data_IF_598235114057
#
_entry.id   IF_598235114057
#
_cell.length_a   1.000
_cell.length_b   1.000
_cell.length_c   1.000
_cell.angle_alpha   90.00
_cell.angle_beta   90.00
_cell.angle_gamma   90.00
#
_symmetry.space_group_name_H-M   'P 1'
#
loop_
_entity.id
_entity.type
_entity.pdbx_description
1 polymer ?
#
# COMPACT_ATOMS: atom_id res chain seq x y z
N UNK A 1 37.21 -63.14 23.84
CA UNK A 1 35.54 -62.61 23.46
C UNK A 1 36.14 -61.92 22.27
N UNK A 2 35.70 -61.72 21.43
CA UNK A 2 35.38 -60.27 20.72
C UNK A 2 33.81 -60.65 19.90
N UNK A 3 33.39 -59.38 20.46
CA UNK A 3 31.56 -59.31 19.47
C UNK A 3 32.01 -59.26 18.30
N UNK A 4 30.97 -60.04 17.79
CA UNK A 4 30.46 -59.84 16.32
C UNK A 4 29.82 -58.58 16.11
N UNK A 5 30.38 -57.52 15.07
CA UNK A 5 29.24 -56.46 15.39
C UNK A 5 28.26 -56.61 13.52
N UNK A 6 27.23 -56.57 14.55
CA UNK A 6 26.09 -56.54 14.05
C UNK A 6 25.53 -55.33 12.50
N UNK A 7 26.55 -55.81 11.80
CA UNK A 7 26.36 -54.56 10.10
C UNK A 7 25.50 -54.64 9.54
N UNK A 8 24.43 -55.50 9.61
CA UNK A 8 22.90 -55.93 9.18
C UNK A 8 21.58 -54.88 9.70
N UNK A 9 21.73 -54.37 10.55
CA UNK A 9 20.90 -53.46 11.86
C UNK A 9 21.18 -52.19 11.49
N UNK A 10 22.66 -51.86 11.39
CA UNK A 10 22.81 -50.49 11.06
C UNK A 10 22.54 -50.09 9.68
N UNK A 11 22.85 -50.76 8.40
CA UNK A 11 22.00 -50.93 7.27
C UNK A 11 20.90 -50.34 6.98
N UNK A 12 19.31 -51.00 7.55
CA UNK A 12 18.27 -50.68 7.67
C UNK A 12 17.97 -49.22 8.84
N UNK A 13 18.58 -49.45 9.57
CA UNK A 13 18.70 -47.36 10.33
C UNK A 13 18.99 -46.45 9.15
N UNK A 14 19.86 -46.67 8.49
CA UNK A 14 20.57 -45.71 7.36
C UNK A 14 19.50 -45.58 6.26
N UNK A 15 18.69 -46.74 5.88
CA UNK A 15 18.02 -46.74 4.65
C UNK A 15 16.43 -45.87 4.92
N UNK A 16 16.46 -46.20 6.24
CA UNK A 16 14.63 -45.12 6.77
C UNK A 16 15.05 -43.67 6.82
N UNK A 17 16.69 -43.53 7.66
CA UNK A 17 17.00 -42.34 8.09
C UNK A 17 16.93 -41.61 6.27
N UNK A 18 17.13 -42.00 4.99
CA UNK A 18 17.39 -41.70 3.81
C UNK A 18 16.55 -41.11 3.33
N UNK A 19 14.84 -42.12 3.66
CA UNK A 19 13.60 -41.45 3.34
C UNK A 19 12.91 -40.68 3.73
N UNK A 20 13.01 -40.34 5.35
CA UNK A 20 13.15 -39.29 5.97
C UNK A 20 13.33 -38.03 5.92
N UNK A 21 14.86 -38.07 5.15
CA UNK A 21 15.46 -36.84 4.90
C UNK A 21 15.37 -36.16 3.28
N UNK A 22 14.38 -36.44 3.23
CA UNK A 22 13.87 -35.93 1.40
C UNK A 22 12.54 -35.70 1.55
N UNK A 23 11.71 -36.01 3.31
CA UNK A 23 10.45 -34.69 2.73
C UNK A 23 10.62 -33.65 3.56
N UNK A 24 12.14 -33.21 4.03
CA UNK A 24 12.52 -31.69 3.92
C UNK A 24 12.94 -31.11 2.76
N UNK A 25 11.93 -31.08 2.00
CA UNK A 25 11.93 -30.41 0.52
C UNK A 25 10.52 -29.73 0.65
N UNK A 26 11.02 -28.39 0.53
CA UNK A 26 12.34 -26.87 0.31
C UNK A 26 11.06 -25.38 0.40
N UNK A 27 12.36 -24.63 0.13
CA UNK A 27 11.90 -23.43 -0.20
C UNK A 27 12.44 -23.52 -1.59
N UNK A 28 11.02 -24.07 -2.40
CA UNK A 28 11.20 -24.26 -3.58
C UNK A 28 10.37 -23.58 -4.14
N UNK A 29 10.83 -22.47 -5.30
CA UNK A 29 10.23 -22.00 -6.43
C UNK A 29 9.34 -22.56 -7.15
N UNK A 30 8.99 -23.74 -6.60
CA UNK A 30 8.32 -24.96 -7.67
C UNK A 30 6.96 -24.14 -7.26
N UNK A 31 6.43 -24.42 -8.21
CA UNK A 31 4.43 -24.16 -8.12
C UNK A 31 3.93 -25.65 -8.15
N UNK A 32 3.51 -25.73 -7.48
CA UNK A 32 2.89 -26.90 -7.25
C UNK A 32 1.47 -27.08 -8.11
N UNK A 33 1.16 -28.09 -8.66
CA UNK A 33 0.03 -28.31 -9.76
C UNK A 33 -1.37 -28.04 -8.89
N UNK A 34 -1.34 -27.95 -7.67
CA UNK A 34 -2.82 -27.08 -6.80
C UNK A 34 -2.36 -26.31 -6.23
N UNK A 35 -1.42 -25.51 -6.57
CA UNK A 35 -1.18 -23.82 -6.40
C UNK A 35 -1.59 -23.33 -7.68
N UNK A 36 -2.41 -22.36 -7.35
CA UNK A 36 -2.24 -21.03 -8.41
C UNK A 36 -1.47 -19.78 -8.07
N UNK A 37 -0.62 -20.59 -8.71
CA UNK A 37 0.72 -19.09 -8.85
C UNK A 37 1.09 -18.22 -9.53
N UNK A 38 0.24 -18.10 -10.47
CA UNK A 38 -0.21 -16.95 -11.52
C UNK A 38 -1.89 -16.68 -11.61
N UNK A 39 -2.49 -16.39 -10.01
CA UNK A 39 -3.85 -15.71 -10.05
C UNK A 39 -3.90 -14.63 -9.88
N UNK A 40 -2.51 -13.72 -9.96
CA UNK A 40 -2.78 -12.65 -9.57
C UNK A 40 -1.84 -11.31 -10.59
N UNK A 41 -1.03 -12.56 -11.66
CA UNK A 41 -0.45 -12.15 -13.02
C UNK A 41 -1.73 -10.96 -13.67
N UNK A 42 -1.30 -10.06 -13.37
CA UNK A 42 -2.12 -8.97 -14.47
C UNK A 42 -1.39 -8.40 -15.47
N UNK A 43 -1.79 -8.12 -16.46
CA UNK A 43 -1.54 -7.80 -18.08
C UNK A 43 -0.18 -5.86 -17.71
N UNK A 44 -0.62 -5.58 -16.69
CA UNK A 44 0.15 -3.81 -16.50
C UNK A 44 0.41 -4.24 -14.85
N UNK A 45 1.66 -4.00 -14.57
CA UNK A 45 2.17 -4.08 -13.26
C UNK A 45 1.37 -2.93 -11.98
N UNK A 46 1.03 -3.75 -10.92
CA UNK A 46 0.72 -3.23 -9.98
C UNK A 46 1.40 -2.08 -9.20
N UNK A 47 0.78 -1.35 -8.71
CA UNK A 47 1.52 0.43 -8.42
C UNK A 47 0.82 0.46 -7.17
N UNK A 48 1.37 0.06 -5.65
CA UNK A 48 1.14 0.30 -4.42
C UNK A 48 1.77 1.82 -4.12
N UNK A 49 0.49 2.70 -3.66
CA UNK A 49 0.88 3.90 -3.48
C UNK A 49 0.05 4.50 -2.32
N UNK A 50 1.32 4.18 -0.92
CA UNK A 50 1.03 5.07 0.60
C UNK A 50 -0.07 6.44 0.84
N UNK A 51 -0.45 6.55 2.09
CA UNK A 51 -0.65 7.50 2.28
C UNK A 51 0.32 9.13 2.81
N UNK A 52 -0.08 9.32 3.97
CA UNK A 52 0.17 10.27 4.88
C UNK A 52 1.31 9.46 5.90
N UNK A 53 2.66 9.77 6.27
CA UNK A 53 3.15 8.53 6.79
C UNK A 53 3.80 7.77 6.24
N UNK A 54 4.68 8.36 5.13
CA UNK A 54 4.97 7.29 4.26
C UNK A 54 6.15 6.59 5.19
N UNK A 55 5.96 5.64 6.04
CA UNK A 55 6.98 5.17 6.61
C UNK A 55 7.17 3.90 5.15
N UNK A 56 8.36 4.44 4.68
CA UNK A 56 8.69 2.96 3.78
C UNK A 56 9.49 2.24 4.55
N UNK A 57 9.92 2.63 5.66
CA UNK A 57 10.32 1.27 7.09
C UNK A 57 10.31 2.10 8.32
N UNK A 58 9.19 1.75 9.03
CA UNK A 58 9.85 1.78 10.57
C UNK A 58 10.10 -0.11 11.22
N UNK A 59 11.68 -0.16 11.50
CA UNK A 59 11.32 -1.23 12.08
C UNK A 59 11.84 -2.08 10.92
N UNK A 60 11.72 -2.06 9.34
CA UNK A 60 11.66 -3.25 8.66
C UNK A 60 10.30 -3.59 8.03
N UNK A 61 9.21 -2.77 8.49
CA UNK A 61 7.84 -3.37 8.76
C UNK A 61 7.44 -2.24 7.57
N UNK A 62 7.22 -3.31 6.21
CA UNK A 62 6.84 -2.65 4.72
C UNK A 62 5.33 -1.87 5.37
N UNK A 63 5.40 -0.76 4.66
CA UNK A 63 3.46 0.09 4.48
C UNK A 63 2.58 -0.63 3.97
N UNK A 64 3.18 -1.52 3.34
CA UNK A 64 2.02 -2.48 2.93
C UNK A 64 2.47 -4.10 3.27
N UNK A 65 2.37 -4.27 4.45
CA UNK A 65 2.89 -5.58 5.23
C UNK A 65 2.46 -6.64 4.75
N UNK A 66 2.84 -7.79 4.25
CA UNK A 66 2.34 -9.21 3.91
C UNK A 66 1.58 -8.62 2.35
N UNK A 67 1.06 -7.76 1.77
CA UNK A 67 0.41 -7.73 0.96
C UNK A 67 1.29 -7.66 -0.45
N UNK A 68 2.29 -6.70 -0.19
CA UNK A 68 3.45 -7.30 -1.77
C UNK A 68 3.90 -8.10 -1.74
N UNK A 69 4.45 -9.15 -0.86
CA UNK A 69 4.86 -10.41 -0.82
C UNK A 69 3.79 -11.27 -1.55
N UNK A 70 2.85 -11.49 -1.01
CA UNK A 70 1.36 -12.38 -0.91
C UNK A 70 1.14 -12.14 -2.61
N UNK A 71 1.13 -11.09 -3.38
CA UNK A 71 0.51 -10.29 -4.20
C UNK A 71 2.02 -11.35 -5.33
N UNK A 72 2.92 -11.03 -5.09
CA UNK A 72 3.84 -11.67 -5.69
C UNK A 72 4.39 -13.09 -5.71
N UNK A 73 3.94 -13.55 -4.57
CA UNK A 73 3.91 -14.93 -4.49
C UNK A 73 2.42 -16.00 -5.43
N UNK A 74 2.02 -15.23 -6.05
CA UNK A 74 0.62 -15.53 -7.20
C UNK A 74 1.31 -15.07 -8.31
N UNK A 75 2.68 -14.83 -8.69
CA UNK A 75 2.41 -13.48 -10.30
C UNK A 75 2.77 -12.16 -10.53
N UNK A 76 2.13 -11.38 -9.72
CA UNK A 76 2.01 -10.38 -9.77
C UNK A 76 3.32 -9.54 -9.80
N UNK A 77 3.86 -8.79 -11.00
CA UNK A 77 4.44 -7.41 -10.81
C UNK A 77 3.91 -6.36 -10.19
N UNK A 78 4.70 -5.82 -8.80
CA UNK A 78 4.24 -5.29 -7.93
C UNK A 78 5.87 -4.11 -7.77
N UNK A 79 5.68 -3.33 -7.69
CA UNK A 79 5.76 -1.59 -7.49
C UNK A 79 5.50 -1.11 -6.37
N UNK A 80 6.16 -0.73 -5.42
CA UNK A 80 5.71 0.36 -4.38
C UNK A 80 6.43 1.94 -4.41
N UNK A 81 6.57 2.44 -4.99
CA UNK A 81 7.57 3.67 -5.01
C UNK A 81 7.41 4.57 -4.14
N UNK A 82 8.48 4.83 -3.48
CA UNK A 82 8.23 6.19 -2.43
C UNK A 82 8.02 7.77 -2.97
N UNK A 83 6.96 7.96 -2.42
CA UNK A 83 6.40 9.46 -3.00
C UNK A 83 6.37 10.05 -1.91
N UNK A 84 6.47 11.63 -1.91
CA UNK A 84 6.63 12.47 -0.41
C UNK A 84 5.47 12.38 0.56
N UNK A 85 6.05 12.11 1.97
CA UNK A 85 5.15 11.23 2.71
C UNK A 85 4.51 12.44 3.27
N UNK A 86 4.42 14.04 3.18
CA UNK A 86 4.13 14.88 3.50
C UNK A 86 3.44 16.20 2.69
N UNK A 87 3.14 16.38 1.57
CA UNK A 87 2.03 17.07 0.87
C UNK A 87 0.64 16.96 0.22
N UNK A 88 0.34 17.75 -0.62
CA UNK A 88 -0.59 17.67 -0.97
C UNK A 88 -1.19 16.39 -2.10
N UNK A 89 -1.84 16.21 -2.84
CA UNK A 89 -2.16 15.15 -3.99
C UNK A 89 -1.65 15.44 -5.37
N UNK A 90 -1.53 16.84 -5.05
CA UNK A 90 -1.06 17.18 -6.64
C UNK A 90 0.45 17.11 -6.94
N UNK A 91 1.51 17.76 -6.14
CA UNK A 91 2.48 17.44 -5.64
C UNK A 91 3.10 16.27 -5.59
N UNK A 92 1.98 15.35 -4.88
CA UNK A 92 2.77 13.48 -4.75
C UNK A 92 2.39 13.03 -5.67
N UNK A 93 1.22 13.34 -6.54
CA UNK A 93 0.80 12.89 -7.55
C UNK A 93 1.69 13.54 -9.18
N UNK A 94 2.74 14.49 -9.31
CA UNK A 94 4.00 14.41 -9.81
C UNK A 94 4.71 13.63 -9.71
N UNK A 95 4.93 13.47 -8.48
CA UNK A 95 6.45 12.37 -7.57
C UNK A 95 6.09 10.88 -8.13
N UNK A 96 4.62 10.76 -7.96
CA UNK A 96 4.18 9.22 -8.60
C UNK A 96 3.94 9.77 -10.10
N UNK A 97 3.66 10.17 -11.15
CA UNK A 97 4.07 10.31 -12.65
C UNK A 97 5.65 10.12 -12.75
N UNK A 98 6.48 10.79 -12.04
CA UNK A 98 7.76 10.86 -12.50
C UNK A 98 8.52 9.22 -12.07
N UNK A 99 7.90 8.56 -11.37
CA UNK A 99 7.90 7.10 -10.70
C UNK A 99 7.15 5.85 -11.87
N UNK A 100 5.93 6.35 -12.08
CA UNK A 100 5.77 5.82 -13.41
C UNK A 100 6.40 6.02 -14.60
N UNK A 101 6.83 6.96 -15.29
CA UNK A 101 8.00 7.18 -16.47
C UNK A 101 8.76 6.27 -15.84
N UNK A 102 9.68 6.52 -15.02
CA UNK A 102 10.96 5.01 -14.78
C UNK A 102 10.48 3.98 -14.71
N UNK A 103 9.72 3.48 -13.90
CA UNK A 103 9.35 2.50 -14.32
C UNK A 103 8.84 1.62 -15.32
N UNK A 104 8.08 2.85 -16.26
CA UNK A 104 8.14 2.35 -17.60
C UNK A 104 8.99 1.87 -18.18
N UNK A 105 10.35 2.99 -18.17
CA UNK A 105 11.61 3.03 -18.97
C UNK A 105 12.49 1.41 -18.60
N UNK A 106 12.32 1.09 -16.77
CA UNK A 106 13.11 0.02 -16.71
C UNK A 106 12.66 -1.30 -17.26
N UNK A 107 11.29 -1.09 -17.11
CA UNK A 107 10.19 -2.32 -17.29
C UNK A 107 9.54 -2.78 -18.58
N UNK A 108 9.49 -1.24 -19.20
CA UNK A 108 8.78 -1.63 -21.02
C UNK A 108 7.04 -1.58 -20.30
N UNK A 109 6.59 -1.74 -19.24
CA UNK A 109 5.19 -1.68 -19.31
C UNK A 109 4.87 0.09 -19.55
N UNK A 110 3.86 -0.13 -20.19
CA UNK A 110 3.02 0.88 -21.07
C UNK A 110 2.01 1.58 -20.22
N UNK A 111 1.56 0.76 -19.39
CA UNK A 111 0.69 1.39 -18.24
C UNK A 111 0.44 0.75 -16.53
N UNK A 112 0.30 1.13 -15.88
CA UNK A 112 -0.08 0.22 -14.60
C UNK A 112 -1.57 0.25 -13.87
N UNK A 113 -1.57 -0.90 -12.86
CA UNK A 113 -2.78 -0.82 -12.02
C UNK A 113 -2.53 0.04 -10.84
N UNK A 114 -2.75 1.25 -10.00
CA UNK A 114 -2.84 2.11 -9.30
C UNK A 114 -3.31 1.46 -8.00
N UNK A 115 -3.10 1.33 -7.03
CA UNK A 115 -3.56 1.21 -5.82
C UNK A 115 -2.84 1.82 -4.71
N UNK A 116 -4.15 2.99 -4.76
CA UNK A 116 -3.79 4.25 -3.15
C UNK A 116 -4.51 3.56 -2.11
N UNK A 117 -3.54 3.88 -1.25
CA UNK A 117 -4.59 3.72 0.35
C UNK A 117 -4.58 5.18 1.12
N UNK A 118 -5.66 5.49 1.92
CA UNK A 118 -5.35 6.60 2.32
C UNK A 118 -5.65 8.19 1.48
N UNK A 119 -4.43 8.78 1.76
CA UNK A 119 -3.96 10.32 1.08
C UNK A 119 -3.39 9.84 -0.66
N UNK A 120 -3.11 8.36 -0.86
CA UNK A 120 -2.40 7.57 -2.04
C UNK A 120 -3.88 7.48 -3.20
N UNK A 121 -4.93 7.52 -2.29
CA UNK A 121 -6.33 7.50 -3.65
C UNK A 121 -6.22 8.69 -4.09
N UNK A 122 -6.51 9.87 -3.51
CA UNK A 122 -6.31 11.05 -4.40
C UNK A 122 -5.19 11.26 -5.30
N UNK A 123 -3.67 10.98 -4.76
CA UNK A 123 -2.62 10.67 -5.78
C UNK A 123 -2.63 10.04 -7.04
N UNK A 124 -3.27 8.75 -6.86
CA UNK A 124 -3.67 7.79 -7.54
C UNK A 124 -4.39 8.12 -8.71
N UNK A 125 -5.32 8.93 -8.55
CA UNK A 125 -6.05 9.94 -9.08
C UNK A 125 -6.18 11.06 -9.98
N UNK A 126 -5.09 11.69 -9.33
CA UNK A 126 -4.36 12.82 -9.79
C UNK A 126 -3.27 12.54 -11.12
N UNK A 127 -2.68 11.20 -11.21
CA UNK A 127 -1.95 10.66 -11.98
C UNK A 127 -2.72 9.94 -13.02
N UNK A 128 -3.66 9.86 -13.09
CA UNK A 128 -5.25 9.01 -13.91
C UNK A 128 -5.62 10.01 -14.82
N UNK A 129 -5.67 11.29 -13.83
CA UNK A 129 -6.61 12.84 -14.67
C UNK A 129 -5.08 13.50 -15.34
N UNK A 130 -4.20 13.47 -14.89
CA UNK A 130 -2.96 14.05 -15.76
C UNK A 130 -2.42 13.49 -17.21
N UNK A 131 -2.12 12.23 -16.46
CA UNK A 131 -1.34 11.25 -17.58
C UNK A 131 -2.28 9.92 -17.53
N UNK A 132 -3.64 9.41 -18.12
CA UNK A 132 -4.35 9.00 -18.29
C UNK A 132 -3.66 8.13 -19.03
N UNK A 133 -2.87 7.88 -20.07
CA UNK A 133 -1.97 7.47 -21.04
C UNK A 133 -0.97 6.04 -19.91
N UNK A 134 -0.72 6.31 -19.04
CA UNK A 134 0.42 5.41 -17.94
C UNK A 134 -0.76 5.19 -17.02
N UNK A 135 -2.15 4.99 -16.85
CA UNK A 135 -2.57 4.20 -16.25
C UNK A 135 -3.91 3.30 -16.93
N UNK A 136 -3.65 1.86 -16.24
CA UNK A 136 -4.89 1.05 -16.92
C UNK A 136 -5.75 1.00 -16.00
N UNK A 137 -5.63 1.47 -14.27
CA UNK A 137 -7.22 1.42 -13.68
C UNK A 137 -6.30 2.00 -12.37
N UNK A 138 -7.40 2.47 -11.24
CA UNK A 138 -7.30 3.07 -10.41
C UNK A 138 -8.15 2.06 -9.16
N UNK A 139 -7.45 2.20 -8.13
CA UNK A 139 -7.90 1.40 -6.90
C UNK A 139 -8.11 2.07 -5.89
N UNK A 140 -8.74 2.77 -5.28
CA UNK A 140 -8.50 3.45 -3.99
C UNK A 140 -9.10 2.71 -2.48
N UNK A 141 -8.48 2.26 -1.86
CA UNK A 141 -8.20 2.29 -0.49
C UNK A 141 -8.12 2.31 0.92
N UNK A 142 -9.94 3.31 1.16
CA UNK A 142 -9.97 3.38 2.50
C UNK A 142 -9.33 4.82 2.39
N UNK A 143 -9.73 5.11 0.96
CA UNK A 143 -9.12 6.93 0.96
C UNK A 143 -9.80 8.19 1.16
N UNK A 144 -8.77 9.34 1.21
CA UNK A 144 -9.48 10.42 1.51
C UNK A 144 -10.33 11.59 1.01
N UNK A 145 -11.09 10.34 -0.33
CA UNK A 145 -11.91 10.91 -1.22
C UNK A 145 -12.32 12.54 -1.23
N UNK A 146 -13.20 12.02 -0.22
CA UNK A 146 -13.93 13.09 0.14
C UNK A 146 -13.80 14.52 1.49
N UNK A 147 -12.42 14.06 2.08
CA UNK A 147 -11.79 14.37 2.90
C UNK A 147 -12.05 13.52 4.47
N UNK A 148 -11.43 13.84 5.67
CA UNK A 148 -11.57 13.03 6.79
C UNK A 148 -12.25 14.04 8.28
N UNK A 149 -13.10 13.55 8.65
CA UNK A 149 -13.46 14.22 9.95
C UNK A 149 -12.38 14.48 10.95
N UNK A 150 -11.44 13.71 10.90
CA UNK A 150 -10.26 14.03 11.44
C UNK A 150 -9.36 15.33 11.14
N UNK A 151 -9.32 15.36 9.54
CA UNK A 151 -8.58 16.61 9.06
C UNK A 151 -9.81 17.83 9.44
N UNK A 152 -10.67 17.68 9.59
CA UNK A 152 -11.93 18.67 9.90
C UNK A 152 -11.87 19.28 11.31
N UNK A 153 -11.82 18.21 12.20
CA UNK A 153 -11.61 19.02 13.31
C UNK A 153 -9.94 19.31 13.80
N UNK A 154 -9.10 18.83 13.17
CA UNK A 154 -7.69 19.14 13.45
C UNK A 154 -7.70 21.01 12.47
N UNK A 155 -8.47 20.94 11.83
CA UNK A 155 -8.34 22.48 11.17
C UNK A 155 -9.40 23.27 12.06
N UNK A 156 -10.00 22.83 12.83
CA UNK A 156 -11.20 23.72 13.26
C UNK A 156 -12.15 23.71 12.69
N UNK A 157 -12.83 23.03 11.61
CA UNK A 157 -14.12 23.01 10.72
C UNK A 157 -14.99 22.61 11.56
N UNK A 158 -15.06 21.67 11.89
CA UNK A 158 -16.11 20.65 13.19
C UNK A 158 -15.46 20.99 14.08
N UNK A 159 -16.84 21.38 15.57
CA UNK A 159 -16.66 20.99 16.82
C UNK A 159 -16.57 20.22 17.85
N UNK A 160 -15.26 19.85 18.77
CA UNK A 160 -15.41 18.91 19.48
C UNK A 160 -16.33 18.75 20.20
N UNK A 161 -17.60 18.15 19.93
CA UNK A 161 -18.77 18.03 21.18
C UNK A 161 -20.04 17.20 20.80
N UNK A 162 -20.44 16.40 21.10
CA UNK A 162 -22.11 15.60 20.96
C UNK A 162 -21.48 14.23 20.66
N UNK A 163 -22.01 13.05 21.10
CA UNK A 163 -22.05 11.68 20.63
C UNK A 163 -21.24 10.68 20.56
N UNK A 164 -20.15 11.77 19.35
CA UNK A 164 -19.10 11.51 18.46
C UNK A 164 -17.34 11.10 19.57
N UNK A 165 -17.54 10.99 20.65
CA UNK A 165 -16.41 10.50 21.45
C UNK A 165 -15.38 9.46 21.13
N UNK A 166 -15.78 8.62 20.60
CA UNK A 166 -15.02 7.72 19.82
C UNK A 166 -14.19 8.27 18.63
N UNK A 167 -15.12 9.44 17.93
CA UNK A 167 -14.60 9.57 16.37
C UNK A 167 -13.07 10.87 16.82
N UNK A 168 -13.60 11.48 18.02
CA UNK A 168 -12.96 12.10 18.68
C UNK A 168 -11.66 11.41 19.26
N UNK A 169 -11.96 10.40 19.68
CA UNK A 169 -10.50 9.36 20.56
C UNK A 169 -9.60 8.90 19.61
N UNK A 170 -10.14 8.47 17.96
CA UNK A 170 -9.53 8.16 17.25
C UNK A 170 -8.48 8.59 16.43
N UNK A 171 -9.45 10.06 16.35
CA UNK A 171 -8.44 11.47 15.54
C UNK A 171 -7.59 11.66 16.83
N UNK A 172 -7.84 12.04 17.75
CA UNK A 172 -6.29 12.34 18.89
C UNK A 172 -5.70 11.10 19.01
N UNK A 173 -5.80 9.98 18.79
CA UNK A 173 -4.38 9.25 18.89
C UNK A 173 -3.90 9.03 17.27
N UNK A 174 -4.99 9.27 16.06
CA UNK A 174 -4.10 9.72 15.07
C UNK A 174 -3.36 10.66 15.07
N UNK A 175 -3.96 11.96 15.66
CA UNK A 175 -3.03 13.18 16.28
C UNK A 175 -1.89 13.07 16.64
N UNK A 176 -1.74 12.28 17.73
CA UNK A 176 -0.71 11.75 18.30
C UNK A 176 0.53 11.18 17.96
N UNK A 177 0.13 10.31 16.70
CA UNK A 177 0.75 9.47 15.98
C UNK A 177 1.31 10.61 14.99
N UNK A 178 1.07 11.47 14.66
CA UNK A 178 1.39 12.14 13.48
C UNK A 178 2.07 13.48 13.80
N UNK A 179 1.65 13.41 15.40
CA UNK A 179 3.06 15.17 16.34
C UNK A 179 3.91 14.14 16.51
N UNK A 180 3.53 13.06 17.50
CA UNK A 180 4.87 11.94 16.74
C UNK A 180 5.95 11.76 15.79
N UNK A 181 5.28 11.95 14.89
CA UNK A 181 6.24 11.55 13.39
C UNK A 181 6.56 12.94 13.16
N UNK A 182 5.93 13.88 13.30
CA UNK A 182 7.11 15.50 13.19
C UNK A 182 7.41 16.05 14.04
N UNK A 183 7.24 15.65 15.25
CA UNK A 183 8.02 16.24 16.52
C UNK A 183 9.48 15.41 16.61
N UNK A 184 9.58 14.49 16.10
CA UNK A 184 11.19 13.87 15.17
C UNK A 184 11.47 14.46 14.16
N UNK A 185 10.78 15.08 13.65
CA UNK A 185 10.97 16.00 12.08
C UNK A 185 10.69 17.15 11.78
N UNK A 186 11.13 18.15 12.36
CA UNK A 186 10.25 19.72 12.72
C UNK A 186 10.73 20.49 11.44
N UNK A 187 11.16 19.49 10.06
CA UNK A 187 11.48 20.12 9.03
C UNK A 187 9.96 19.83 8.19
N UNK A 188 9.42 19.02 8.15
CA UNK A 188 8.18 18.49 7.46
C UNK A 188 7.11 19.25 8.53
N UNK A 189 6.71 20.46 8.98
CA UNK A 189 5.97 20.76 9.79
C UNK A 189 4.60 21.58 8.87
N UNK A 190 5.48 22.57 7.69
CA UNK A 190 4.50 22.98 7.12
C UNK A 190 4.17 21.90 5.87
N UNK A 191 4.61 21.12 5.70
CA UNK A 191 4.27 19.87 4.46
C UNK A 191 3.36 19.37 5.01
N UNK A 192 3.46 18.96 6.62
CA UNK A 192 1.89 18.01 6.93
C UNK A 192 0.93 19.04 7.06
N UNK A 193 1.16 20.27 7.45
CA UNK A 193 -0.05 21.02 7.34
C UNK A 193 -0.37 21.53 6.07
N UNK A 194 0.05 21.49 5.28
CA UNK A 194 -0.71 21.21 3.64
C UNK A 194 -1.53 19.91 3.54
N UNK A 195 -0.54 18.76 3.74
CA UNK A 195 -1.66 17.97 3.61
C UNK A 195 -2.78 17.69 4.44
N UNK A 196 -2.67 17.65 5.91
CA UNK A 196 -3.95 17.99 6.69
C UNK A 196 -5.26 19.22 5.82
N UNK A 197 -4.49 19.90 5.44
CA UNK A 197 -5.64 20.93 4.82
C UNK A 197 -6.15 20.51 3.45
N UNK A 198 -5.41 19.73 2.97
CA UNK A 198 -6.08 19.27 2.06
C UNK A 198 -6.87 18.15 2.00
N UNK A 199 -6.65 16.93 3.24
CA UNK A 199 -7.41 16.37 3.43
C UNK A 199 -8.66 16.96 4.26
N UNK A 200 -9.15 18.06 4.01
CA UNK A 200 -10.22 18.75 4.81
C UNK A 200 -11.35 18.02 3.82
N UNK A 201 -13.15 18.57 4.07
CA UNK A 201 -14.09 18.21 3.29
C UNK A 201 -13.86 19.36 2.54
N UNK A 202 -13.81 20.65 2.75
CA UNK A 202 -13.47 21.49 1.45
C UNK A 202 -12.20 21.36 0.88
N UNK A 203 -11.12 20.74 1.22
CA UNK A 203 -9.34 20.61 0.15
C UNK A 203 -10.46 19.33 -0.63
N UNK A 204 -10.80 18.50 -0.36
CA UNK A 204 -11.03 17.25 -1.14
C UNK A 204 -12.24 17.54 -1.89
N UNK A 205 -13.08 18.37 -1.81
CA UNK A 205 -14.00 18.47 -2.02
C UNK A 205 -13.56 20.01 -3.58
N UNK A 206 -12.78 20.38 -3.68
CA UNK A 206 -12.21 21.43 -4.51
C UNK A 206 -11.11 20.55 -5.65
N UNK A 207 -10.21 19.25 -4.92
CA UNK A 207 -9.73 18.28 -5.74
C UNK A 207 -10.70 17.35 -6.41
N UNK A 208 -11.92 17.37 -6.37
CA UNK A 208 -13.22 16.35 -6.22
C UNK A 208 -13.52 17.24 -7.69
N UNK A 209 -13.24 18.71 -7.46
CA UNK A 209 -14.28 19.42 -8.44
C UNK A 209 -12.77 19.30 -10.08
N UNK A 210 -11.81 19.12 -9.62
CA UNK A 210 -10.80 18.87 -11.08
C UNK A 210 -10.55 17.70 -11.49
N UNK A 211 -10.64 17.06 -10.24
CA UNK A 211 -10.66 14.89 -11.04
C UNK A 211 -11.78 14.51 -10.39
N UNK A 212 -13.09 14.45 -11.59
CA UNK A 212 -14.10 13.80 -10.83
C UNK A 212 -14.14 12.33 -11.07
N UNK A 213 -13.51 12.36 -11.76
CA UNK A 213 -13.57 10.66 -12.43
C UNK A 213 -13.78 9.29 -11.60
N UNK A 214 -14.67 8.55 -11.54
CA UNK A 214 -15.41 7.39 -10.40
C UNK A 214 -16.03 8.21 -9.59
N UNK A 215 -15.68 9.35 -9.14
CA UNK A 215 -16.63 10.03 -8.42
C UNK A 215 -18.70 9.47 -8.10
N UNK A 216 -19.20 9.72 -7.05
CA UNK A 216 -20.64 9.09 -7.24
C UNK A 216 -21.28 10.47 -7.16
N UNK A 217 -22.44 10.06 -7.92
CA UNK A 217 -23.33 11.48 -7.95
C UNK A 217 -24.47 11.35 -6.55
N UNK A 218 -23.93 10.61 -5.29
CA UNK A 218 -25.31 10.76 -3.91
C UNK A 218 -24.21 10.19 -3.12
N UNK A 219 -24.38 11.14 -1.77
CA UNK A 219 -23.92 10.98 -1.09
C UNK A 219 -24.10 9.06 -0.85
N UNK A 220 -22.67 8.57 -0.01
CA UNK A 220 -22.05 7.24 -0.10
C UNK A 220 -22.95 6.24 -1.04
N UNK A 221 -22.84 6.32 -2.23
CA UNK A 221 -23.11 6.03 -3.48
C UNK A 221 -21.83 5.63 -4.56
N UNK A 222 -22.43 4.91 -5.50
CA UNK A 222 -20.82 4.68 -6.75
C UNK A 222 -21.53 5.91 -7.69
N UNK A 223 -19.69 5.83 -8.24
CA UNK A 223 -19.38 6.10 -9.49
C UNK A 223 -19.25 5.24 -10.72
N UNK A 224 -19.13 6.02 -12.23
CA UNK A 224 -19.35 5.16 -13.47
C UNK A 224 -17.46 4.24 -12.64
N UNK A 225 -17.40 3.14 -13.38
CA UNK A 225 -16.49 2.45 -13.67
C UNK A 225 -15.66 2.01 -14.66
#
# INVERSE_FOLDING_TARGET
>A
MKAKNNKFGQAKSWLLLTALMVFSAQASAICWWWQDCDAYETKYPIVLVHGVSGFSDILGIDYFYGVKSALKERGAKVYAPNVTAWDDAYQRGEDLIAALEDLRAATGAQKFNLMGHSLGGPTVRYAAGVRPDLVASVTTINAVNFGSDFADVARGIVPVGGGLEALVEGSLNLLGNVIDALSGNPEYAQDAKASVTFMTSPGANQFNALFPDGKPSSRCGEGAS
#
